data_IF_586232545723
#
_entry.id   IF_586232545723
#
_cell.length_a   1.000
_cell.length_b   1.000
_cell.length_c   1.000
_cell.angle_alpha   90.00
_cell.angle_beta   90.00
_cell.angle_gamma   90.00
#
_symmetry.space_group_name_H-M   'P 1'
#
loop_
_entity.id
_entity.type
_entity.pdbx_description
1 polymer ?
#
# COMPACT_ATOMS: atom_id res chain seq x y z
N UNK A 1 -12.57 -11.39 0.88
CA UNK A 1 -13.69 -10.79 0.46
C UNK A 1 -14.89 -10.64 1.33
N UNK A 2 -15.08 -9.88 1.50
CA UNK A 2 -16.44 -9.64 2.83
C UNK A 2 -17.84 -9.33 2.31
N UNK A 3 -19.43 -9.33 3.20
CA UNK A 3 -20.30 -8.98 2.31
C UNK A 3 -20.91 -8.03 3.79
N UNK A 4 -20.34 -6.86 3.77
CA UNK A 4 -20.71 -5.90 4.53
C UNK A 4 -20.95 -4.56 3.89
N UNK A 5 -21.89 -3.77 4.42
CA UNK A 5 -22.58 -2.83 3.71
C UNK A 5 -21.56 -1.51 4.44
N UNK A 6 -21.25 -0.46 2.99
CA UNK A 6 -19.82 0.76 3.30
C UNK A 6 -18.38 -0.22 3.24
N UNK A 7 -18.42 -1.44 3.26
CA UNK A 7 -16.94 -2.07 3.21
C UNK A 7 -16.66 -2.38 1.51
N UNK A 8 -15.37 -2.58 1.05
CA UNK A 8 -15.39 -2.92 0.09
C UNK A 8 -14.90 -4.62 -0.38
N UNK A 9 -15.56 -4.94 -1.08
CA UNK A 9 -15.89 -6.63 -0.54
C UNK A 9 -14.60 -7.10 -1.37
N UNK A 10 -13.46 -6.89 -2.10
CA UNK A 10 -12.24 -6.73 -2.26
C UNK A 10 -11.81 -7.36 -0.73
N UNK A 11 -11.63 -6.40 0.16
CA UNK A 11 -10.81 -6.50 1.53
C UNK A 11 -11.11 -8.27 2.40
N UNK A 12 -10.67 -8.69 2.89
CA UNK A 12 -10.41 -10.15 3.22
C UNK A 12 -10.82 -9.76 4.78
N UNK A 13 -11.74 -10.84 5.61
CA UNK A 13 -11.53 -10.46 7.14
C UNK A 13 -10.47 -10.28 7.82
N UNK A 14 -9.27 -11.04 7.46
CA UNK A 14 -8.02 -10.90 8.19
C UNK A 14 -7.31 -9.43 7.72
N UNK A 15 -7.52 -8.75 6.53
CA UNK A 15 -6.86 -7.26 6.30
C UNK A 15 -7.88 -6.32 7.15
N UNK A 16 -8.94 -6.49 7.08
CA UNK A 16 -10.38 -5.56 8.11
C UNK A 16 -9.64 -6.08 9.33
N UNK A 17 -9.37 -6.72 9.76
CA UNK A 17 -8.79 -6.93 11.15
C UNK A 17 -7.06 -6.32 11.88
N UNK A 18 -6.59 -6.35 10.70
CA UNK A 18 -5.43 -5.79 10.36
C UNK A 18 -5.48 -4.11 10.35
N UNK A 19 -6.61 -3.70 9.46
CA UNK A 19 -6.36 -2.16 9.25
C UNK A 19 -7.46 -1.65 10.20
N UNK A 20 -7.98 -2.54 11.43
CA UNK A 20 -8.65 -2.20 12.72
C UNK A 20 -8.40 -2.01 14.35
N UNK A 21 -6.81 -2.75 13.58
CA UNK A 21 -5.68 -2.33 14.66
C UNK A 21 -4.75 -2.12 14.77
N UNK A 22 -4.61 -1.01 13.45
CA UNK A 22 -3.37 -0.43 13.09
C UNK A 22 -3.55 1.05 14.13
N UNK A 23 -2.75 1.52 14.96
CA UNK A 23 -2.67 2.75 14.92
C UNK A 23 -2.23 3.95 14.23
N UNK A 24 -2.23 5.19 14.85
CA UNK A 24 -1.66 6.03 14.13
C UNK A 24 0.05 6.27 14.34
N UNK A 25 0.36 6.50 12.90
CA UNK A 25 2.21 5.73 12.53
C UNK A 25 2.42 4.19 12.33
N UNK A 26 1.26 3.47 12.20
CA UNK A 26 1.64 1.99 11.57
C UNK A 26 1.46 2.05 10.17
N UNK A 27 2.55 1.00 9.56
CA UNK A 27 2.64 1.47 8.30
C UNK A 27 2.08 -0.18 7.40
N UNK A 28 1.43 -0.30 6.25
CA UNK A 28 1.07 -1.24 5.41
C UNK A 28 2.22 -1.60 4.23
N UNK A 29 2.42 -3.16 3.88
CA UNK A 29 2.59 -3.45 2.91
C UNK A 29 1.70 -3.69 1.79
N UNK A 30 1.48 -2.70 0.37
CA UNK A 30 1.27 -3.88 -0.68
C UNK A 30 2.40 -4.18 -1.59
N UNK A 31 2.86 -5.56 -1.19
CA UNK A 31 3.62 -6.20 -2.17
C UNK A 31 3.14 -6.98 -2.90
N UNK A 32 3.84 -6.68 -4.43
CA UNK A 32 3.57 -7.24 -5.55
C UNK A 32 4.14 -8.68 -5.57
N UNK A 33 3.91 -9.95 -6.49
CA UNK A 33 4.10 -11.20 -6.54
C UNK A 33 5.35 -11.42 -6.58
N UNK A 34 6.59 -10.42 -7.10
CA UNK A 34 8.21 -10.63 -6.39
C UNK A 34 8.56 -10.34 -5.67
N UNK A 35 7.67 -9.61 -4.91
CA UNK A 35 8.27 -9.12 -3.72
C UNK A 35 8.52 -10.13 -2.43
N UNK A 36 9.34 -10.34 -1.74
CA UNK A 36 9.73 -11.50 -0.93
C UNK A 36 9.27 -11.41 0.56
N UNK A 37 7.73 -11.52 0.45
CA UNK A 37 6.46 -11.38 1.51
C UNK A 37 6.96 -12.50 2.60
N UNK A 38 7.08 -13.68 2.42
CA UNK A 38 7.46 -15.35 2.88
C UNK A 38 8.93 -15.09 3.77
N UNK A 39 10.04 -14.21 3.74
CA UNK A 39 10.85 -14.29 4.72
C UNK A 39 10.78 -13.11 5.17
N UNK A 40 10.46 -12.00 4.34
CA UNK A 40 10.00 -10.68 5.48
C UNK A 40 9.54 -10.62 6.72
N UNK A 41 8.25 -11.01 6.75
CA UNK A 41 7.24 -11.39 7.61
C UNK A 41 7.39 -12.36 8.31
N UNK A 42 8.21 -13.48 8.27
CA UNK A 42 8.88 -14.64 8.98
C UNK A 42 9.03 -14.52 10.70
N UNK A 43 9.61 -13.12 11.20
CA UNK A 43 10.40 -12.50 12.14
C UNK A 43 10.05 -11.05 12.12
N UNK A 44 8.58 -10.82 11.50
CA UNK A 44 8.04 -8.80 11.24
C UNK A 44 6.82 -9.01 10.89
N UNK A 45 6.48 -8.24 10.23
CA UNK A 45 4.92 -7.82 9.90
C UNK A 45 4.44 -9.03 9.80
N UNK A 46 2.90 -9.11 9.98
CA UNK A 46 1.78 -10.18 9.96
C UNK A 46 1.42 -10.27 8.39
N UNK A 47 1.64 -11.63 7.86
CA UNK A 47 1.45 -11.73 5.94
C UNK A 47 -0.24 -12.09 5.92
N UNK A 48 -0.68 -11.04 5.52
CA UNK A 48 -2.24 -11.19 4.80
C UNK A 48 -1.86 -11.54 3.28
N UNK A 49 -2.50 -12.62 2.48
CA UNK A 49 -2.88 -12.75 1.56
C UNK A 49 -3.42 -12.36 0.74
N UNK A 50 -3.58 -11.91 -0.36
CA UNK A 50 -4.69 -10.87 -1.74
C UNK A 50 -4.12 -11.23 -3.00
N UNK A 51 -4.30 -13.22 -3.26
CA UNK A 51 -3.88 -13.32 -4.09
C UNK A 51 -5.07 -13.04 -5.11
N UNK A 52 -4.34 -13.32 -6.55
CA UNK A 52 -5.98 -12.79 -7.78
C UNK A 52 -5.96 -11.27 -7.62
N UNK A 53 -5.24 -10.85 -6.81
CA UNK A 53 -6.32 -9.08 -6.83
C UNK A 53 -4.80 -8.64 -7.61
N UNK A 54 -4.91 -7.69 -8.35
CA UNK A 54 -4.03 -6.26 -8.58
C UNK A 54 -3.88 -5.47 -7.63
N UNK A 55 -2.95 -4.38 -7.44
CA UNK A 55 -2.40 -3.22 -5.57
C UNK A 55 -3.93 -2.62 -6.58
N UNK A 56 -3.62 -1.56 -7.74
CA UNK A 56 -4.67 -0.49 -7.57
C UNK A 56 -6.03 -0.37 -7.19
N UNK A 57 -6.99 -1.89 -7.39
CA UNK A 57 -7.98 -2.07 -6.76
C UNK A 57 -7.81 -2.19 -5.82
N UNK A 58 -6.99 -2.95 -5.16
CA UNK A 58 -6.54 -3.48 -3.42
C UNK A 58 -6.60 -2.12 -2.75
N UNK A 59 -5.51 -1.21 -3.34
CA UNK A 59 -5.35 0.28 -2.42
C UNK A 59 -6.36 0.92 -2.54
N UNK A 60 -6.95 1.44 -3.48
CA UNK A 60 -8.31 2.43 -3.68
C UNK A 60 -9.09 1.52 -2.51
N UNK A 61 -9.31 0.35 -1.91
CA UNK A 61 -10.04 -0.04 -1.13
C UNK A 61 -9.91 0.01 0.37
N UNK A 62 -8.38 -0.43 0.67
CA UNK A 62 -7.74 0.28 1.98
C UNK A 62 -7.96 1.53 2.27
N UNK A 63 -7.49 2.60 0.79
CA UNK A 63 -7.13 3.97 1.61
C UNK A 63 -9.37 4.49 1.28
N UNK A 64 -9.93 3.45 1.36
CA UNK A 64 -11.57 3.76 1.35
C UNK A 64 -11.86 3.89 3.00
N UNK A 65 -10.70 3.25 4.12
CA UNK A 65 -11.01 2.88 5.22
C UNK A 65 -9.79 3.52 6.15
N UNK A 66 -8.52 3.14 5.53
CA UNK A 66 -7.30 3.67 6.44
C UNK A 66 -6.97 5.60 5.94
N UNK A 67 -6.98 5.77 7.04
CA UNK A 67 -7.08 7.64 6.39
C UNK A 67 -5.59 7.57 6.64
N UNK A 68 -4.90 8.40 5.41
CA UNK A 68 -3.43 8.72 5.45
C UNK A 68 -3.01 9.64 6.19
N UNK A 69 -1.52 9.34 6.94
CA UNK A 69 -0.75 10.28 8.12
C UNK A 69 -1.14 11.71 6.95
N UNK A 70 -1.43 12.92 7.81
CA UNK A 70 -0.94 14.14 7.44
C UNK A 70 0.20 15.12 8.19
N UNK A 71 0.87 14.42 9.16
CA UNK A 71 1.81 14.82 10.10
C UNK A 71 2.85 14.47 9.30
N UNK A 72 3.16 13.50 8.57
CA UNK A 72 4.33 13.59 7.69
C UNK A 72 4.58 13.85 6.05
N UNK A 73 5.47 14.73 6.05
CA UNK A 73 5.96 15.34 4.73
C UNK A 73 5.91 14.12 3.17
N UNK A 74 5.94 12.78 3.57
CA UNK A 74 6.33 12.04 2.71
C UNK A 74 4.82 10.58 4.00
N UNK A 75 3.99 9.85 3.55
CA UNK A 75 3.14 9.12 3.88
C UNK A 75 2.87 8.31 3.11
N UNK A 76 4.00 7.61 1.44
CA UNK A 76 5.09 8.35 1.42
C UNK A 76 6.47 7.79 0.35
N UNK A 77 6.43 6.35 0.49
CA UNK A 77 7.22 5.52 -0.41
C UNK A 77 6.92 4.56 -1.19
N UNK A 78 7.88 4.03 -2.65
CA UNK A 78 7.80 2.86 -3.24
C UNK A 78 8.96 2.61 -4.07
N UNK A 79 9.55 1.38 -4.07
CA UNK A 79 10.40 0.76 -4.84
C UNK A 79 10.89 1.64 -5.64
N UNK A 80 12.24 2.08 -5.63
CA UNK A 80 13.14 2.92 -6.76
C UNK A 80 13.86 1.88 -7.69
N UNK A 81 13.73 1.99 -8.65
CA UNK A 81 14.11 1.14 -9.72
C UNK A 81 16.07 1.19 -9.40
N UNK A 82 16.29 -0.29 -9.65
CA UNK A 82 17.78 -0.38 -9.81
C UNK A 82 18.42 0.42 -10.61
N UNK A 83 20.00 0.60 -10.08
CA UNK A 83 21.09 0.95 -11.22
C UNK A 83 20.57 0.57 -12.51
N UNK A 84 20.56 -0.81 -12.97
CA UNK A 84 20.47 -1.55 -14.30
C UNK A 84 18.87 -1.40 -14.92
N UNK A 85 17.89 -1.05 -14.33
CA UNK A 85 16.66 -1.09 -15.06
C UNK A 85 16.39 0.73 -15.00
N UNK A 86 17.25 1.25 -14.29
CA UNK A 86 17.48 2.86 -15.02
C UNK A 86 18.24 2.93 -16.16
N UNK A 87 19.45 1.96 -16.26
CA UNK A 87 19.89 2.40 -17.38
C UNK A 87 19.43 1.64 -18.86
N UNK A 88 18.56 0.65 -18.21
CA UNK A 88 17.92 0.38 -19.17
C UNK A 88 16.33 0.65 -20.08
N UNK A 89 16.04 2.54 -19.42
CA UNK A 89 15.10 3.08 -19.21
C UNK A 89 13.70 2.40 -19.18
N UNK A 90 13.59 1.70 -18.05
CA UNK A 90 12.38 0.52 -17.61
C UNK A 90 11.47 1.89 -17.50
N UNK A 91 10.03 1.59 -17.74
CA UNK A 91 9.09 2.17 -17.72
C UNK A 91 8.01 1.64 -16.19
N UNK A 92 7.36 2.50 -15.08
CA UNK A 92 6.83 2.13 -14.38
C UNK A 92 5.84 2.78 -13.93
N UNK A 93 4.65 2.51 -15.20
CA UNK A 93 3.16 3.22 -15.40
C UNK A 93 2.63 3.12 -14.29
N UNK A 94 2.57 2.20 -13.89
CA UNK A 94 1.50 1.73 -12.47
C UNK A 94 2.27 2.88 -11.38
N UNK A 95 3.39 3.86 -11.42
CA UNK A 95 3.12 4.83 -10.24
C UNK A 95 2.32 5.39 -10.20
N UNK A 96 1.87 6.65 -11.80
CA UNK A 96 1.05 7.28 -12.18
C UNK A 96 -0.75 6.68 -11.72
N UNK A 97 -0.71 5.06 -11.82
CA UNK A 97 -1.87 5.02 -11.58
C UNK A 97 -2.21 4.84 -10.23
N UNK A 98 -1.21 4.86 -8.72
CA UNK A 98 -1.21 4.71 -7.75
C UNK A 98 -1.33 6.25 -7.35
N UNK A 99 -0.63 7.10 -8.42
CA UNK A 99 -0.50 8.55 -7.68
C UNK A 99 -2.19 9.02 -8.08
N UNK A 100 -2.69 8.74 -8.97
CA UNK A 100 -4.33 9.03 -9.14
C UNK A 100 -5.15 8.75 -8.30
N UNK A 101 -5.17 7.20 -7.80
CA UNK A 101 -6.05 6.92 -7.02
C UNK A 101 -5.61 7.37 -5.65
N UNK A 102 -4.10 7.92 -5.59
CA UNK A 102 -4.09 8.30 -4.27
C UNK A 102 -4.41 10.07 -4.15
N UNK A 103 -4.43 10.77 -5.08
CA UNK A 103 -5.07 12.09 -5.41
C UNK A 103 -6.42 11.96 -4.79
N UNK A 104 -7.32 11.13 -5.58
CA UNK A 104 -8.87 11.51 -5.33
C UNK A 104 -8.97 11.13 -4.04
N UNK A 105 -8.33 10.16 -2.80
CA UNK A 105 -8.83 9.99 -1.21
C UNK A 105 -8.45 11.72 -1.09
N UNK A 106 -7.13 12.32 -0.74
CA UNK A 106 -6.90 13.16 -0.53
C UNK A 106 -7.14 14.17 -0.60
N UNK A 107 -7.80 14.51 -1.59
CA UNK A 107 -9.17 15.00 -2.29
C UNK A 107 -10.44 15.67 -1.31
N UNK A 108 -10.74 14.70 -0.26
CA UNK A 108 -11.64 14.56 0.74
C UNK A 108 -11.48 15.65 2.20
N UNK A 109 -10.02 16.14 2.14
CA UNK A 109 -9.69 16.69 3.46
C UNK A 109 -8.21 17.08 3.25
N UNK A 110 -7.79 18.40 3.15
CA UNK A 110 -6.92 19.35 2.68
C UNK A 110 -5.72 19.15 1.78
N UNK A 111 -4.84 19.98 1.54
CA UNK A 111 -3.70 20.42 0.94
C UNK A 111 -2.35 19.00 0.63
N UNK A 112 -2.44 18.40 -0.20
CA UNK A 112 -1.40 17.57 -1.04
C UNK A 112 -0.11 17.53 -0.80
N UNK A 113 0.77 16.59 0.28
CA UNK A 113 1.96 16.01 0.18
C UNK A 113 2.26 14.92 0.11
N UNK A 114 2.26 14.13 -0.96
CA UNK A 114 2.94 12.48 -1.38
C UNK A 114 2.30 11.57 -1.21
N UNK A 115 2.58 10.13 -0.99
CA UNK A 115 1.46 8.90 -0.76
C UNK A 115 2.51 7.71 -0.74
N UNK A 116 1.95 6.85 0.25
CA UNK A 116 2.28 5.39 -0.07
C UNK A 116 1.96 4.13 -1.01
N UNK A 117 3.11 3.54 -1.24
CA UNK A 117 2.95 1.87 -1.72
C UNK A 117 3.96 1.34 -1.32
N UNK A 118 4.86 1.38 -0.24
CA UNK A 118 5.72 0.10 -0.12
C UNK A 118 6.19 -1.15 -0.86
N UNK A 119 7.18 -1.05 -1.28
CA UNK A 119 8.06 -2.39 -2.27
C UNK A 119 9.69 -2.61 -2.27
N UNK A 120 9.88 -1.69 -1.89
CA UNK A 120 11.69 -2.57 -0.94
C UNK A 120 12.44 -2.04 -0.11
N UNK A 121 13.26 -3.06 0.50
CA UNK A 121 14.06 -3.15 1.22
C UNK A 121 13.24 -2.59 3.24
N UNK A 122 12.47 -3.93 3.17
CA UNK A 122 11.85 -3.74 4.79
C UNK A 122 13.13 -4.37 5.98
N UNK A 123 13.51 -3.15 6.15
CA UNK A 123 14.61 -3.55 7.29
C UNK A 123 13.58 -3.20 8.83
N UNK A 124 12.91 -4.15 9.25
CA UNK A 124 12.77 -4.47 10.66
C UNK A 124 13.96 -3.64 11.55
N UNK A 125 13.88 -2.96 12.19
CA UNK A 125 14.67 -2.03 13.33
C UNK A 125 13.74 -2.10 14.72
#
# INVERSE_FOLDING_TARGET
MVILKGIPRIINPSLLSVLARMGHGDEIVLADANFPSASICRHGPELIRADGHAIPPLLKAITSLLPLDTYVPRPAMLMELVHNDKKAGLKTPIWEQYKSILQQVSYIGHNLHKIFIFLHGVKCN
#
